data_IF_650259031201
#
_entry.id   IF_650259031201
#
_cell.length_a   1.000
_cell.length_b   1.000
_cell.length_c   1.000
_cell.angle_alpha   90.00
_cell.angle_beta   90.00
_cell.angle_gamma   90.00
#
_symmetry.space_group_name_H-M   'P 1'
#
loop_
_entity.id
_entity.type
_entity.pdbx_description
1 polymer ?
#
# COMPACT_ATOMS: atom_id res chain seq x y z
N UNK A 1 17.62 -16.96 -18.56
CA UNK A 1 17.09 -15.59 -19.57
C UNK A 1 16.35 -14.71 -18.22
N UNK A 2 14.68 -15.30 -18.49
CA UNK A 2 13.60 -14.71 -17.67
C UNK A 2 13.59 -14.43 -16.43
N UNK A 3 13.86 -14.72 -15.31
CA UNK A 3 13.93 -14.70 -14.14
C UNK A 3 14.71 -13.45 -13.50
N UNK A 4 16.24 -13.64 -14.04
CA UNK A 4 17.34 -12.44 -13.71
C UNK A 4 16.49 -11.61 -13.94
N UNK A 5 16.24 -11.28 -15.42
CA UNK A 5 15.57 -9.94 -16.02
C UNK A 5 14.02 -9.20 -14.96
N UNK A 6 12.95 -10.14 -14.37
CA UNK A 6 12.20 -9.76 -13.46
C UNK A 6 12.65 -9.52 -12.44
N UNK A 7 13.88 -10.20 -11.93
CA UNK A 7 14.15 -9.30 -10.14
C UNK A 7 14.80 -8.29 -10.20
N UNK A 8 15.79 -7.88 -11.26
CA UNK A 8 16.58 -6.75 -11.58
C UNK A 8 15.67 -6.09 -12.27
N UNK A 9 14.11 -5.91 -12.42
CA UNK A 9 13.33 -4.96 -12.92
C UNK A 9 12.03 -4.66 -11.96
N UNK A 10 12.00 -5.19 -10.76
CA UNK A 10 10.93 -5.76 -10.17
C UNK A 10 10.51 -4.02 -9.51
N UNK A 11 10.91 -3.20 -8.95
CA UNK A 11 10.86 -1.75 -8.72
C UNK A 11 9.95 -1.18 -10.03
N UNK A 12 10.67 -1.51 -11.23
CA UNK A 12 10.10 -0.78 -12.73
C UNK A 12 8.36 -1.54 -12.70
N UNK A 13 8.73 -2.99 -12.42
CA UNK A 13 7.24 -4.28 -13.19
C UNK A 13 6.18 -3.07 -11.88
N UNK A 14 6.63 -3.18 -10.26
CA UNK A 14 5.71 -2.62 -9.39
C UNK A 14 5.07 -1.57 -10.08
N UNK A 15 6.04 -0.64 -9.87
CA UNK A 15 5.27 0.64 -10.37
C UNK A 15 4.36 0.72 -11.75
N UNK A 16 4.49 -0.02 -12.74
CA UNK A 16 3.91 -0.43 -13.69
C UNK A 16 2.71 -0.90 -13.45
N UNK A 17 2.68 -1.50 -12.84
CA UNK A 17 1.41 -2.45 -12.00
C UNK A 17 0.30 -1.72 -11.59
N UNK A 18 0.96 -0.65 -10.71
CA UNK A 18 -0.47 0.25 -9.61
C UNK A 18 -0.12 1.25 -10.34
N UNK A 19 0.68 1.89 -11.41
CA UNK A 19 0.30 2.91 -12.06
C UNK A 19 -0.81 2.08 -13.11
N UNK A 20 -1.13 1.13 -13.42
CA UNK A 20 -1.85 0.28 -14.54
C UNK A 20 -3.47 0.13 -13.60
N UNK A 21 -3.49 -0.49 -12.53
CA UNK A 21 -4.13 -0.95 -11.86
C UNK A 21 -4.54 0.99 -11.42
N UNK A 22 -3.81 1.86 -11.30
CA UNK A 22 -4.89 2.96 -10.94
C UNK A 22 -5.34 3.52 -12.14
N UNK A 23 -5.08 3.67 -13.30
CA UNK A 23 -6.13 3.88 -14.36
C UNK A 23 -6.89 2.97 -14.76
N UNK A 24 -7.24 1.70 -14.11
CA UNK A 24 -8.58 0.80 -13.98
C UNK A 24 -9.24 1.66 -12.93
N UNK A 25 -8.86 2.10 -11.91
CA UNK A 25 -9.60 2.39 -10.72
C UNK A 25 -10.08 4.00 -11.50
N UNK A 26 -9.37 4.54 -11.90
CA UNK A 26 -9.48 6.08 -13.24
C UNK A 26 -10.76 6.25 -13.56
N UNK A 27 -10.24 4.92 -14.46
CA UNK A 27 -11.67 4.78 -15.54
C UNK A 27 -13.01 4.20 -15.02
N UNK A 28 -12.63 3.71 -13.98
CA UNK A 28 -14.20 3.12 -13.23
C UNK A 28 -14.98 4.12 -12.76
N UNK A 29 -13.97 5.24 -12.35
CA UNK A 29 -14.60 6.59 -11.25
C UNK A 29 -15.22 7.24 -12.44
N UNK A 30 -14.22 7.91 -13.80
CA UNK A 30 -14.66 8.94 -14.71
C UNK A 30 -15.93 8.53 -15.71
N UNK A 31 -15.64 7.41 -15.62
CA UNK A 31 -16.29 6.42 -17.19
C UNK A 31 -17.15 5.31 -16.55
N UNK A 32 -17.84 4.90 -16.06
CA UNK A 32 -18.26 4.08 -15.26
C UNK A 32 -19.08 3.04 -16.10
N UNK A 33 -19.30 3.43 -17.20
CA UNK A 33 -20.20 3.27 -18.34
C UNK A 33 -19.18 1.40 -18.45
N UNK A 34 -18.28 2.26 -19.14
CA UNK A 34 -17.12 1.29 -19.34
C UNK A 34 -16.64 0.01 -18.96
N UNK A 35 -16.57 0.12 -17.23
CA UNK A 35 -16.14 -0.80 -16.66
C UNK A 35 -17.69 -1.40 -15.21
N UNK A 36 -18.51 -1.08 -16.09
CA UNK A 36 -20.03 -1.27 -15.00
C UNK A 36 -19.78 -2.39 -14.26
N UNK A 37 -19.63 -3.45 -14.15
CA UNK A 37 -19.53 -5.02 -13.70
C UNK A 37 -18.54 -4.73 -12.43
N UNK A 38 -17.65 -4.04 -12.26
CA UNK A 38 -16.57 -4.00 -11.59
C UNK A 38 -17.13 -3.18 -9.93
N UNK A 39 -17.13 -3.72 -9.29
CA UNK A 39 -17.56 -2.94 -8.15
C UNK A 39 -16.36 -2.62 -7.21
N UNK A 40 -16.51 -1.53 -6.21
CA UNK A 40 -15.05 -0.98 -5.61
C UNK A 40 -14.99 -2.33 -4.73
N UNK A 41 -15.71 -3.16 -4.27
CA UNK A 41 -14.78 -4.24 -3.14
C UNK A 41 -14.14 -5.08 -4.39
N UNK A 42 -14.50 -5.65 -5.61
CA UNK A 42 -13.65 -6.34 -5.87
C UNK A 42 -12.14 -5.45 -6.30
N UNK A 43 -12.33 -4.36 -6.76
CA UNK A 43 -11.09 -3.70 -6.92
C UNK A 43 -10.61 -3.11 -5.65
N UNK A 44 -10.77 -3.27 -4.14
CA UNK A 44 -10.46 -3.19 -3.07
C UNK A 44 -9.06 -4.91 -2.84
N UNK A 45 -10.41 -5.69 -2.62
CA UNK A 45 -9.91 -7.18 -2.87
C UNK A 45 -8.84 -7.21 -4.06
N UNK A 46 -8.29 -6.97 -5.20
CA UNK A 46 -7.59 -6.58 -6.03
C UNK A 46 -6.43 -6.42 -5.71
N UNK A 47 -6.80 -4.46 -5.18
CA UNK A 47 -5.38 -4.60 -4.94
C UNK A 47 -4.85 -5.02 -3.15
N UNK A 48 -5.90 -6.00 -2.70
CA UNK A 48 -4.93 -6.49 -1.54
C UNK A 48 -4.04 -8.00 -2.35
N UNK A 49 -4.82 -8.22 -3.26
CA UNK A 49 -4.07 -9.42 -3.59
C UNK A 49 -3.28 -8.75 -4.22
N UNK A 50 -2.66 -7.95 -4.78
CA UNK A 50 -1.83 -7.30 -5.53
C UNK A 50 -0.64 -7.31 -4.65
N UNK A 51 -0.91 -6.86 -3.47
CA UNK A 51 0.37 -6.32 -2.17
C UNK A 51 0.61 -7.86 -1.95
N UNK A 52 -0.35 -8.85 -1.54
CA UNK A 52 0.28 -10.23 -0.85
C UNK A 52 0.76 -10.99 -2.15
N UNK A 53 0.43 -10.84 -3.58
CA UNK A 53 1.14 -11.30 -4.74
C UNK A 53 2.44 -10.71 -4.53
N UNK A 54 3.02 -9.59 -4.40
CA UNK A 54 4.31 -9.08 -4.37
C UNK A 54 4.94 -9.77 -3.32
N UNK A 55 4.44 -9.91 -2.04
CA UNK A 55 5.19 -10.24 -0.95
C UNK A 55 5.83 -11.97 -1.32
N UNK A 56 4.47 -13.03 -2.31
CA UNK A 56 4.79 -14.12 -1.79
C UNK A 56 5.43 -14.34 -3.41
N UNK A 57 5.73 -13.33 -3.98
CA UNK A 57 6.72 -13.53 -5.39
C UNK A 57 8.25 -13.07 -5.04
N UNK A 58 8.35 -12.14 -4.23
CA UNK A 58 9.14 -11.89 -3.86
C UNK A 58 9.96 -12.79 -2.78
N UNK A 59 9.28 -13.41 -1.86
CA UNK A 59 9.84 -14.68 -0.90
C UNK A 59 10.05 -15.85 -2.15
N UNK A 60 9.68 -15.98 -2.95
CA UNK A 60 9.75 -17.39 -3.95
C UNK A 60 11.18 -16.59 -4.37
N UNK A 61 11.40 -15.60 -4.93
CA UNK A 61 12.22 -15.40 -5.70
C UNK A 61 13.72 -15.04 -4.90
N UNK A 62 13.43 -14.86 -3.55
CA UNK A 62 14.53 -14.82 -2.72
C UNK A 62 15.20 -16.35 -2.41
N UNK A 63 13.70 -17.25 -2.14
CA UNK A 63 14.34 -18.80 -1.93
C UNK A 63 15.09 -19.31 -3.14
N UNK A 64 14.51 -19.18 -4.06
CA UNK A 64 15.27 -19.25 -5.93
C UNK A 64 16.88 -18.52 -5.96
N UNK A 65 16.97 -17.88 -5.24
CA UNK A 65 18.01 -17.08 -5.45
C UNK A 65 19.14 -17.62 -4.21
N UNK A 66 18.48 -17.26 -3.21
CA UNK A 66 19.91 -18.33 -1.85
C UNK A 66 19.88 -19.69 -1.89
N UNK A 67 18.71 -20.50 -2.59
CA UNK A 67 18.77 -22.12 -3.11
C UNK A 67 20.12 -22.09 -4.12
N UNK A 68 20.59 -21.25 -4.50
CA UNK A 68 21.58 -21.12 -6.00
C UNK A 68 23.41 -21.73 -5.18
N UNK A 69 23.83 -21.50 -3.86
CA UNK A 69 24.20 -21.56 -3.76
C UNK A 69 24.66 -21.79 -1.97
N UNK A 70 25.41 -22.58 -1.89
CA UNK A 70 25.72 -23.94 -0.41
C UNK A 70 26.02 -22.76 -0.08
N UNK A 71 26.49 -21.54 -0.11
CA UNK A 71 26.78 -20.37 1.14
C UNK A 71 25.10 -19.79 1.46
N UNK A 72 24.40 -19.20 0.51
CA UNK A 72 23.12 -18.25 0.82
C UNK A 72 22.78 -19.32 1.33
N UNK A 73 22.30 -21.11 1.23
CA UNK A 73 21.56 -22.01 1.41
C UNK A 73 21.31 -21.99 2.79
N UNK A 74 22.60 -21.75 3.76
CA UNK A 74 22.81 -21.97 5.03
C UNK A 74 21.34 -21.04 5.76
N UNK A 75 20.96 -20.25 5.01
CA UNK A 75 19.81 -18.95 5.28
C UNK A 75 18.66 -19.19 5.05
N UNK A 76 18.12 -20.91 4.25
CA UNK A 76 16.93 -20.99 4.41
C UNK A 76 16.82 -22.36 5.59
N UNK A 77 17.87 -22.74 6.17
CA UNK A 77 17.86 -23.80 7.12
C UNK A 77 17.82 -23.49 8.59
N UNK A 78 18.30 -22.31 8.79
CA UNK A 78 18.81 -21.38 9.99
C UNK A 78 18.01 -20.89 10.89
N UNK A 79 18.01 -21.43 11.96
CA UNK A 79 16.90 -20.92 13.06
C UNK A 79 17.27 -19.45 13.33
N UNK A 80 16.36 -18.51 13.82
CA UNK A 80 16.02 -17.47 14.08
C UNK A 80 17.00 -17.77 15.68
N UNK A 81 17.94 -16.83 15.47
CA UNK A 81 18.82 -16.93 16.83
C UNK A 81 18.65 -16.10 17.28
N UNK A 82 19.01 -15.79 18.93
CA UNK A 82 18.42 -14.76 20.14
C UNK A 82 19.11 -13.64 19.93
N UNK A 83 20.23 -13.87 18.94
CA UNK A 83 21.06 -12.66 18.78
C UNK A 83 20.88 -11.73 17.19
N UNK A 84 20.47 -11.89 16.58
CA UNK A 84 19.06 -11.69 15.64
C UNK A 84 18.62 -9.95 15.96
N UNK A 85 18.79 -9.23 15.70
CA UNK A 85 17.92 -7.72 16.19
C UNK A 85 16.23 -8.28 16.21
N UNK A 86 15.57 -8.27 17.01
CA UNK A 86 13.63 -8.03 16.48
C UNK A 86 13.54 -6.99 17.47
N UNK A 87 12.40 -6.50 16.69
CA UNK A 87 11.27 -5.41 17.33
C UNK A 87 10.93 -5.37 18.11
N UNK A 88 11.10 -4.89 19.72
CA UNK A 88 10.97 -5.01 20.96
C UNK A 88 9.62 -5.35 20.89
N UNK A 89 8.73 -4.39 20.12
CA UNK A 89 7.34 -4.31 20.01
C UNK A 89 6.83 -5.22 19.72
N UNK A 90 7.19 -6.47 18.69
CA UNK A 90 6.87 -7.93 17.81
C UNK A 90 7.65 -8.86 18.78
N UNK A 91 8.34 -8.56 19.30
CA UNK A 91 8.81 -9.60 20.38
C UNK A 91 8.06 -10.73 20.55
N UNK A 92 6.96 -10.78 21.07
CA UNK A 92 5.54 -11.46 20.89
C UNK A 92 5.38 -12.45 19.56
N UNK A 93 5.80 -12.06 18.93
CA UNK A 93 5.81 -12.75 17.08
C UNK A 93 7.03 -13.76 17.41
N UNK A 94 8.33 -13.76 18.16
CA UNK A 94 9.07 -14.45 18.15
C UNK A 94 9.00 -16.07 17.78
N UNK A 95 7.99 -16.77 19.02
CA UNK A 95 7.97 -18.03 18.73
C UNK A 95 7.18 -18.91 17.71
N UNK A 96 6.71 -17.72 16.73
CA UNK A 96 6.19 -17.97 15.27
C UNK A 96 7.01 -18.66 14.08
N UNK A 97 8.16 -17.86 14.02
CA UNK A 97 9.56 -18.01 13.57
C UNK A 97 10.64 -19.14 14.54
N UNK A 98 9.77 -20.26 15.08
CA UNK A 98 10.82 -21.14 16.09
C UNK A 98 10.91 -22.47 14.73
N UNK A 99 11.51 -22.80 14.59
CA UNK A 99 12.83 -24.16 13.93
C UNK A 99 13.49 -23.73 12.93
N UNK A 100 13.42 -24.62 12.17
CA UNK A 100 14.76 -24.63 11.16
C UNK A 100 14.90 -23.73 9.72
N UNK A 101 13.89 -23.36 9.91
CA UNK A 101 13.42 -22.22 8.66
C UNK A 101 13.45 -20.93 9.18
N UNK A 102 13.14 -20.59 10.14
CA UNK A 102 13.27 -19.59 11.19
C UNK A 102 13.66 -18.09 10.59
N UNK A 103 15.03 -18.07 10.08
CA UNK A 103 15.85 -17.24 9.96
C UNK A 103 15.04 -16.67 8.42
N UNK A 104 14.74 -17.68 7.55
CA UNK A 104 14.38 -17.50 6.20
C UNK A 104 13.09 -16.57 6.48
N UNK A 105 11.46 -17.32 7.11
CA UNK A 105 10.63 -16.77 7.49
C UNK A 105 10.46 -15.43 8.15
N UNK A 106 11.68 -15.10 9.07
CA UNK A 106 11.18 -13.91 9.20
C UNK A 106 11.67 -12.51 8.59
N UNK A 107 13.26 -13.14 8.04
CA UNK A 107 13.84 -12.46 6.82
C UNK A 107 12.46 -11.93 5.83
N UNK A 108 11.53 -12.57 5.16
CA UNK A 108 10.38 -12.24 4.20
C UNK A 108 9.67 -11.86 4.98
N UNK A 109 9.26 -12.19 6.08
CA UNK A 109 8.09 -11.39 6.94
C UNK A 109 8.48 -9.84 7.09
N UNK A 110 9.80 -9.74 7.44
CA UNK A 110 10.13 -8.52 7.83
C UNK A 110 10.12 -7.89 6.45
N UNK A 111 11.02 -8.22 5.33
CA UNK A 111 11.21 -7.42 3.83
C UNK A 111 9.92 -7.38 2.90
N UNK A 112 9.19 -8.13 3.10
CA UNK A 112 8.07 -8.40 1.81
C UNK A 112 6.71 -8.34 2.63
N UNK A 113 6.34 -8.71 3.57
CA UNK A 113 4.83 -8.44 4.61
C UNK A 113 5.07 -7.36 5.37
N UNK A 114 5.63 -7.37 6.22
CA UNK A 114 5.46 -5.66 7.13
C UNK A 114 4.99 -4.88 6.90
N UNK A 115 5.32 -4.42 5.72
CA UNK A 115 5.31 -3.05 4.55
C UNK A 115 3.65 -2.70 4.17
N UNK A 116 3.39 -4.45 3.95
CA UNK A 116 1.79 -4.57 3.50
C UNK A 116 0.78 -4.81 4.76
N UNK A 117 1.28 -5.29 5.49
CA UNK A 117 1.01 -5.18 7.01
C UNK A 117 0.39 -3.77 7.91
N UNK A 118 1.18 -2.88 7.92
CA UNK A 118 1.42 -1.91 8.07
C UNK A 118 0.42 -1.02 7.16
N UNK A 119 0.29 -1.15 5.99
CA UNK A 119 -0.78 -0.45 5.02
C UNK A 119 -2.17 -0.79 5.00
N UNK A 120 -1.96 -2.41 5.54
CA UNK A 120 -3.38 -3.08 5.72
C UNK A 120 -4.32 -2.41 7.32
N UNK A 121 -3.31 -1.87 8.15
CA UNK A 121 -3.51 -1.62 9.54
C UNK A 121 -4.45 -0.18 9.41
N UNK A 122 -3.04 0.55 8.52
CA UNK A 122 -3.38 1.99 8.47
C UNK A 122 -4.84 2.20 7.89
N UNK A 123 -4.83 1.87 6.72
CA UNK A 123 -6.20 1.57 5.93
C UNK A 123 -7.10 1.10 6.38
N UNK A 124 -7.17 0.00 7.38
CA UNK A 124 -8.44 -0.53 7.99
C UNK A 124 -8.91 0.27 9.09
N UNK A 125 -7.80 1.34 10.03
CA UNK A 125 -8.36 2.45 10.71
C UNK A 125 -8.86 3.41 9.97
N UNK A 126 -8.20 3.57 8.71
CA UNK A 126 -8.73 5.00 8.37
C UNK A 126 -10.53 4.93 7.72
N UNK A 127 -10.19 3.17 7.46
CA UNK A 127 -11.68 2.40 6.93
C UNK A 127 -12.94 2.74 8.08
N UNK A 128 -12.21 2.19 9.39
CA UNK A 128 -13.11 2.29 10.37
C UNK A 128 -13.87 3.84 10.54
N UNK A 129 -12.43 4.79 10.84
CA UNK A 129 -12.86 6.33 10.75
C UNK A 129 -13.70 6.46 10.06
N UNK A 130 -13.82 6.42 8.67
CA UNK A 130 -14.65 6.91 7.66
C UNK A 130 -15.95 6.30 7.79
N UNK A 131 -16.25 4.96 8.16
CA UNK A 131 -17.48 4.70 8.41
C UNK A 131 -18.40 5.33 9.80
N UNK A 132 -17.26 5.19 10.63
CA UNK A 132 -17.94 5.99 11.55
C UNK A 132 -18.34 7.39 11.12
N UNK A 133 -17.49 8.07 11.07
CA UNK A 133 -17.71 9.80 9.88
C UNK A 133 -19.22 9.83 9.14
N UNK A 134 -19.16 8.37 8.06
CA UNK A 134 -20.17 8.25 7.42
C UNK A 134 -21.73 8.58 8.32
N UNK A 135 -21.71 7.62 9.27
CA UNK A 135 -22.86 7.75 10.17
C UNK A 135 -23.49 9.17 10.26
N UNK A 136 -22.77 9.67 10.80
CA UNK A 136 -22.40 11.13 11.56
C UNK A 136 -22.91 12.17 10.63
N UNK A 137 -22.26 12.22 9.63
CA UNK A 137 -22.47 13.09 8.44
C UNK A 137 -22.80 12.70 6.95
N UNK A 138 -23.19 11.67 6.72
CA UNK A 138 -24.08 10.57 5.36
C UNK A 138 -23.93 12.02 4.31
N UNK A 139 -24.04 12.99 4.19
CA UNK A 139 -24.36 14.34 3.28
C UNK A 139 -22.93 14.02 2.49
N UNK A 140 -22.07 14.00 3.30
CA UNK A 140 -20.42 14.23 2.46
C UNK A 140 -19.75 13.06 1.64
N UNK A 141 -20.59 11.87 1.74
CA UNK A 141 -20.44 10.47 1.23
C UNK A 141 -21.29 9.97 0.13
N UNK A 142 -20.56 9.51 -1.28
CA UNK A 142 -21.56 9.56 -2.46
C UNK A 142 -21.22 7.75 -2.03
N UNK A 143 -22.11 7.23 -2.86
CA UNK A 143 -21.79 5.68 -2.98
C UNK A 143 -20.97 5.35 -3.70
N UNK A 144 -19.66 4.78 -3.02
CA UNK A 144 -18.49 4.14 -3.28
C UNK A 144 -17.42 5.29 -3.34
N UNK A 145 -17.81 6.39 -2.76
CA UNK A 145 -16.25 7.62 -2.22
C UNK A 145 -15.61 6.53 -0.89
N UNK A 146 -16.18 5.86 0.15
CA UNK A 146 -15.22 5.16 1.33
C UNK A 146 -14.24 4.81 0.52
N UNK A 147 -14.64 3.55 -0.41
CA UNK A 147 -14.10 2.53 -1.49
C UNK A 147 -12.95 3.60 -2.12
N UNK A 148 -13.54 4.08 -2.53
CA UNK A 148 -12.43 5.31 -3.37
C UNK A 148 -11.31 5.57 -2.92
N UNK A 149 -11.66 6.34 -1.91
CA UNK A 149 -10.03 6.74 -0.41
C UNK A 149 -9.33 5.67 -0.22
N UNK A 150 -10.24 4.10 0.10
CA UNK A 150 -9.45 2.89 0.38
C UNK A 150 -8.40 2.12 -0.60
N UNK A 151 -9.18 2.30 -1.93
CA UNK A 151 -8.59 2.24 -2.88
C UNK A 151 -6.75 2.76 -3.12
N UNK A 152 -7.55 4.49 -2.91
CA UNK A 152 -5.94 5.51 -3.33
C UNK A 152 -5.19 5.44 -1.95
N UNK A 153 -5.55 4.78 -1.20
CA UNK A 153 -4.36 4.19 0.38
C UNK A 153 -3.74 3.23 -0.36
N UNK A 154 -4.70 2.29 -0.69
CA UNK A 154 -4.12 0.72 -1.47
C UNK A 154 -3.15 1.01 -2.53
N UNK A 155 -3.12 1.93 -3.15
CA UNK A 155 -2.55 2.27 -4.26
C UNK A 155 -1.21 2.80 -3.74
N UNK A 156 -1.52 4.08 -3.12
CA UNK A 156 -0.24 4.87 -2.41
C UNK A 156 0.76 3.77 -1.62
N UNK A 157 0.10 2.95 -1.54
CA UNK A 157 1.09 1.88 -0.88
C UNK A 157 1.82 1.90 0.62
N UNK A 158 2.88 1.74 1.20
CA UNK A 158 3.56 2.16 2.38
C UNK A 158 4.89 2.35 1.59
N UNK A 159 5.57 3.66 2.04
CA UNK A 159 5.24 4.66 2.98
C UNK A 159 3.96 5.28 2.30
N UNK A 160 3.43 5.58 1.27
CA UNK A 160 3.45 6.46 0.33
C UNK A 160 1.52 6.71 1.03
N UNK A 161 0.91 6.33 1.82
CA UNK A 161 -0.46 6.31 2.47
C UNK A 161 -0.02 7.31 3.47
N UNK A 162 1.13 7.40 4.02
CA UNK A 162 1.80 8.57 5.39
C UNK A 162 1.54 9.91 4.28
N UNK A 163 1.78 9.78 3.15
CA UNK A 163 2.07 11.04 2.51
C UNK A 163 0.41 11.50 1.79
N UNK A 164 -0.06 10.33 1.50
CA UNK A 164 -1.07 10.98 0.83
C UNK A 164 -2.58 11.26 1.58
N UNK A 165 -2.47 10.88 2.82
CA UNK A 165 -3.20 11.47 3.74
C UNK A 165 -3.33 13.17 4.02
N UNK A 166 -2.25 13.36 4.27
CA UNK A 166 -2.32 15.11 4.33
C UNK A 166 -2.45 15.58 3.13
N UNK A 167 -1.56 15.74 2.19
CA UNK A 167 -1.86 15.91 0.93
C UNK A 167 -3.43 15.64 0.27
N UNK A 168 -3.74 14.24 0.23
CA UNK A 168 -5.13 14.27 0.08
C UNK A 168 -6.07 15.19 1.03
N UNK A 169 -6.35 15.35 1.96
CA UNK A 169 -7.18 16.44 3.02
C UNK A 169 -6.53 17.58 2.12
N UNK A 170 -5.56 18.12 2.18
CA UNK A 170 -5.32 19.94 2.03
C UNK A 170 -5.60 19.68 0.85
N UNK A 171 -5.68 18.86 -0.47
CA UNK A 171 -5.74 18.88 -1.83
C UNK A 171 -7.71 19.01 -1.72
N UNK A 172 -8.25 18.00 -0.93
CA UNK A 172 -9.97 18.41 -1.02
C UNK A 172 -10.35 19.52 -0.04
N UNK A 173 -9.80 20.06 0.67
CA UNK A 173 -9.86 21.94 1.04
C UNK A 173 -9.54 22.61 0.20
N UNK A 174 -8.50 22.53 -0.69
CA UNK A 174 -7.91 23.61 -2.31
C UNK A 174 -9.35 23.18 -2.75
N UNK A 175 -9.76 22.05 -3.28
CA UNK A 175 -10.86 21.66 -4.43
C UNK A 175 -12.13 22.70 -3.89
N UNK A 176 -12.64 22.45 -2.62
CA UNK A 176 -13.64 22.61 -2.26
C UNK A 176 -13.87 24.57 -1.94
N UNK A 177 -12.66 24.98 -2.33
CA UNK A 177 -12.89 26.08 -1.61
C UNK A 177 -12.88 26.45 -3.36
N UNK A 178 -12.29 26.20 -4.48
CA UNK A 178 -12.11 26.42 -5.59
C UNK A 178 -13.79 26.31 -6.28
N UNK A 179 -14.02 24.89 -5.79
CA UNK A 179 -15.34 25.08 -6.52
C UNK A 179 -16.51 26.10 -5.66
N UNK A 180 -16.52 26.44 -4.64
CA UNK A 180 -17.28 27.10 -4.04
C UNK A 180 -17.35 28.74 -4.04
N UNK A 181 -16.50 29.29 -5.12
CA UNK A 181 -16.32 30.36 -5.23
C UNK A 181 -16.27 30.26 -7.09
N UNK A 182 -15.67 29.49 -7.75
CA UNK A 182 -15.89 29.51 -8.74
C UNK A 182 -17.48 28.65 -10.22
N UNK A 183 -18.26 27.93 -8.95
CA UNK A 183 -18.78 26.89 -9.28
C UNK A 183 -19.96 27.18 -8.68
N UNK A 184 -19.61 28.20 -7.41
CA UNK A 184 -21.28 27.71 -6.34
C UNK A 184 -21.26 26.75 -5.81
N UNK A 185 -20.56 25.79 -6.08
CA UNK A 185 -20.93 24.54 -5.57
C UNK A 185 -20.32 24.30 -4.01
N UNK A 186 -21.28 24.25 -3.16
CA UNK A 186 -21.08 24.31 -1.96
C UNK A 186 -20.49 22.51 -1.07
N UNK A 187 -20.26 21.49 -1.91
CA UNK A 187 -19.91 20.43 -1.55
C UNK A 187 -18.97 19.71 -2.18
N UNK A 188 -18.01 19.55 -2.70
CA UNK A 188 -17.24 18.30 -2.98
C UNK A 188 -16.67 17.18 -2.22
N UNK A 189 -16.84 16.21 -2.70
CA UNK A 189 -16.49 14.79 -2.10
C UNK A 189 -14.78 14.86 -1.59
N UNK A 190 -14.87 13.81 -0.86
CA UNK A 190 -13.61 13.55 -0.46
C UNK A 190 -12.69 12.89 -1.37
N UNK A 191 -13.42 12.46 -2.11
CA UNK A 191 -13.37 10.89 -2.71
C UNK A 191 -12.10 11.02 -3.91
N UNK A 192 -12.50 12.38 -4.33
CA UNK A 192 -11.90 12.79 -6.46
C UNK A 192 -10.26 13.30 -5.99
N UNK A 193 -10.45 14.28 -4.51
CA UNK A 193 -8.87 14.72 -4.08
C UNK A 193 -7.66 13.79 -3.55
N UNK A 194 -8.13 12.53 -2.90
CA UNK A 194 -7.63 11.16 -2.70
C UNK A 194 -7.02 10.72 -3.92
N UNK A 195 -7.96 10.62 -4.65
CA UNK A 195 -7.88 9.81 -6.11
C UNK A 195 -6.80 10.25 -6.61
N UNK A 196 -6.84 11.88 -6.89
CA UNK A 196 -6.12 12.52 -7.58
C UNK A 196 -4.45 12.71 -7.05
N UNK A 197 -4.40 12.19 -5.51
CA UNK A 197 -3.30 12.54 -4.83
C UNK A 197 -2.38 11.64 -4.84
N UNK A 198 -3.45 10.27 -5.61
CA UNK A 198 -2.80 8.95 -4.88
C UNK A 198 -1.16 8.47 -5.84
N UNK A 199 -1.31 8.80 -7.28
CA UNK A 199 -0.14 9.15 -7.90
C UNK A 199 0.93 9.82 -7.20
N UNK A 200 0.62 10.82 -7.01
CA UNK A 200 1.82 11.46 -6.45
C UNK A 200 2.66 10.93 -5.08
N UNK A 201 1.41 10.19 -4.56
CA UNK A 201 2.00 9.72 -3.41
C UNK A 201 2.67 8.37 -3.80
N UNK A 202 2.31 7.41 -4.76
CA UNK A 202 2.91 6.48 -5.10
C UNK A 202 4.45 6.62 -5.82
N UNK A 203 4.67 7.84 -6.34
CA UNK A 203 5.92 8.05 -7.47
C UNK A 203 6.75 8.70 -6.04
N UNK A 204 6.22 9.55 -5.35
CA UNK A 204 7.32 11.01 -4.84
C UNK A 204 7.05 10.64 -3.16
N UNK A 205 6.85 9.43 -2.57
CA UNK A 205 6.38 9.44 -1.06
C UNK A 205 8.16 9.82 -0.61
N UNK A 206 9.01 8.44 -1.37
CA UNK A 206 10.55 8.88 -0.68
C UNK A 206 10.95 9.90 -0.60
N UNK A 207 10.91 10.66 -1.74
CA UNK A 207 11.85 12.11 -1.50
C UNK A 207 10.82 12.93 -0.94
N UNK A 208 9.97 13.21 -0.53
CA UNK A 208 8.78 13.70 0.39
C UNK A 208 9.33 13.83 1.81
N UNK A 209 9.12 12.37 2.23
CA UNK A 209 9.40 12.05 3.43
C UNK A 209 10.89 12.23 3.90
N UNK A 210 11.56 12.34 2.91
CA UNK A 210 12.97 12.08 3.15
C UNK A 210 13.65 13.71 3.06
N UNK A 211 12.81 14.54 2.39
CA UNK A 211 12.96 16.03 2.27
C UNK A 211 12.23 16.30 4.07
N UNK A 212 11.17 16.15 4.34
CA UNK A 212 11.39 16.14 5.90
C UNK A 212 11.81 15.40 6.99
N UNK A 213 12.87 14.43 6.64
CA UNK A 213 13.60 13.98 7.51
C UNK A 213 12.68 12.66 8.28
N UNK A 214 11.03 12.59 7.58
CA UNK A 214 10.46 11.22 8.21
C UNK A 214 10.33 10.12 7.73
N UNK A 215 11.54 9.98 6.66
CA UNK A 215 11.58 8.54 6.15
C UNK A 215 12.46 7.51 6.84
N UNK A 216 13.81 7.62 7.82
CA UNK A 216 14.26 7.05 8.92
C UNK A 216 13.38 6.52 9.92
N UNK A 217 12.13 6.96 10.16
CA UNK A 217 11.31 6.85 11.19
C UNK A 217 10.22 5.47 10.69
N UNK A 218 10.16 5.27 9.14
CA UNK A 218 8.83 4.82 8.35
C UNK A 218 9.79 3.56 7.80
N UNK A 219 11.42 3.68 7.53
CA UNK A 219 12.02 2.04 7.16
C UNK A 219 11.67 1.03 8.07
N UNK A 220 10.45 -0.02 7.75
CA UNK A 220 10.12 -1.03 7.95
C UNK A 220 10.97 -2.21 7.58
#
# INVERSE_FOLDING_TARGET
MSLDFIFSNLNVIEVAVWTTFFFVVAIRYLRPFWVKNISYGWLVAGAVAIHLLYGIFATWGQYVVWGKSEFTKVFLSSPLTGEVAFPAYLDFLRPLFDGSNGYFAFYSFQHFFLSAIALFIIVGLFLLFLLARSRTHPVNFREGDIMLIVLAMLISGWPGVIVLLPIGLVSAILLSIGARVFYGIERIPLSPAFLLVAPVALIYAVPILSALNLYPLLKL
#
